data_IF_664747139300
#
_entry.id   IF_664747139300
#
_cell.length_a   1.000
_cell.length_b   1.000
_cell.length_c   1.000
_cell.angle_alpha   90.00
_cell.angle_beta   90.00
_cell.angle_gamma   90.00
#
_symmetry.space_group_name_H-M   'P 1'
#
loop_
_entity.id
_entity.type
_entity.pdbx_description
1 polymer ?
#
# COMPACT_ATOMS: atom_id res chain seq x y z
N UNK A 1 -4.58 50.53 -40.50
CA UNK A 1 -3.86 50.40 -38.85
C UNK A 1 -4.87 49.66 -38.21
N UNK A 2 -6.09 50.15 -37.86
CA UNK A 2 -7.23 49.39 -36.87
C UNK A 2 -7.07 47.80 -37.02
N UNK A 3 -7.71 47.29 -38.41
CA UNK A 3 -7.50 46.14 -38.96
C UNK A 3 -6.02 45.25 -38.36
N UNK A 4 -5.07 46.21 -38.59
CA UNK A 4 -3.89 44.71 -38.56
C UNK A 4 -3.77 45.13 -36.45
N UNK A 5 -4.06 45.73 -35.78
CA UNK A 5 -4.25 45.90 -34.82
C UNK A 5 -4.68 44.85 -33.93
N UNK A 6 -6.28 44.81 -35.08
CA UNK A 6 -7.39 43.64 -34.03
C UNK A 6 -6.82 42.10 -34.37
N UNK A 7 -5.63 41.71 -35.67
CA UNK A 7 -5.08 40.70 -35.97
C UNK A 7 -3.67 39.75 -34.91
N UNK A 8 -3.44 41.25 -34.39
CA UNK A 8 -2.29 40.82 -33.39
C UNK A 8 -2.87 40.29 -32.22
N UNK A 9 -4.39 41.44 -31.71
CA UNK A 9 -4.78 40.91 -30.57
C UNK A 9 -5.91 39.37 -30.36
N UNK A 10 -5.82 38.79 -31.58
CA UNK A 10 -6.51 37.28 -31.65
C UNK A 10 -5.02 36.64 -31.73
N UNK A 11 -4.27 37.02 -32.20
CA UNK A 11 -3.33 35.96 -32.51
C UNK A 11 -2.62 35.72 -31.05
N UNK A 12 -2.42 37.25 -29.62
CA UNK A 12 -2.06 36.51 -28.33
C UNK A 12 -2.77 35.74 -27.87
N UNK A 13 -4.46 35.71 -28.00
CA UNK A 13 -5.26 35.15 -27.83
C UNK A 13 -5.22 33.35 -27.61
N UNK A 14 -4.32 33.14 -28.65
CA UNK A 14 -4.36 31.50 -29.20
C UNK A 14 -3.75 31.07 -28.37
N UNK A 15 -2.16 32.08 -27.84
CA UNK A 15 -1.18 31.22 -27.02
C UNK A 15 -1.71 31.21 -25.27
N UNK A 16 -2.82 31.02 -25.17
CA UNK A 16 -2.81 30.55 -23.48
C UNK A 16 -3.72 29.56 -23.10
N UNK A 17 -4.12 28.80 -24.59
CA UNK A 17 -4.55 27.21 -24.24
C UNK A 17 -3.64 25.80 -24.65
N UNK A 18 -2.36 25.90 -24.47
CA UNK A 18 -2.11 25.05 -24.94
C UNK A 18 -1.18 24.21 -23.66
N UNK A 19 -1.26 24.26 -22.58
CA UNK A 19 -0.89 23.57 -21.20
C UNK A 19 -1.29 22.38 -21.04
N UNK A 20 -1.03 21.50 -22.02
CA UNK A 20 -1.50 19.99 -22.02
C UNK A 20 -1.08 19.54 -19.89
N UNK A 21 -2.34 18.99 -19.42
CA UNK A 21 -2.46 18.26 -18.16
C UNK A 21 -1.42 17.60 -17.93
N UNK A 22 -0.31 17.38 -17.27
CA UNK A 22 0.79 16.92 -16.93
C UNK A 22 0.23 15.44 -17.10
N UNK A 23 1.16 14.54 -17.98
CA UNK A 23 0.90 12.99 -18.12
C UNK A 23 0.35 11.94 -16.32
N UNK A 24 -0.54 11.76 -16.23
CA UNK A 24 -0.85 11.04 -15.11
C UNK A 24 0.21 10.13 -14.46
N UNK A 25 0.52 10.28 -13.10
CA UNK A 25 1.56 9.38 -12.72
C UNK A 25 1.76 7.94 -13.11
N UNK A 26 2.20 7.23 -13.03
CA UNK A 26 2.88 5.82 -13.71
C UNK A 26 2.29 4.92 -12.65
N UNK A 27 1.36 4.31 -12.61
CA UNK A 27 0.39 3.51 -11.77
C UNK A 27 1.75 2.94 -11.48
N UNK A 28 1.84 2.86 -9.74
CA UNK A 28 2.62 2.06 -9.24
C UNK A 28 1.49 0.33 -9.10
N UNK A 29 2.41 -0.26 -9.93
CA UNK A 29 2.02 -1.39 -9.91
C UNK A 29 2.31 -2.47 -8.78
N UNK A 30 1.06 -2.69 -7.81
CA UNK A 30 1.14 -3.11 -6.54
C UNK A 30 1.89 -4.19 -6.74
N UNK A 31 3.08 -4.70 -6.42
CA UNK A 31 3.82 -6.23 -5.94
C UNK A 31 2.86 -7.21 -6.10
N UNK A 32 3.11 -8.06 -6.42
CA UNK A 32 2.15 -9.34 -6.27
C UNK A 32 1.99 -9.31 -4.87
N UNK A 33 0.78 -9.82 -4.03
CA UNK A 33 1.27 -10.15 -2.74
C UNK A 33 2.03 -10.56 -2.23
N UNK A 34 3.10 -10.41 -1.24
CA UNK A 34 4.18 -11.35 -0.72
C UNK A 34 3.68 -12.90 -0.80
N UNK A 35 3.46 -14.18 -0.79
CA UNK A 35 2.86 -15.35 -0.12
C UNK A 35 3.08 -15.49 0.99
N UNK A 36 1.65 -15.29 1.27
CA UNK A 36 1.20 -15.15 2.54
C UNK A 36 2.12 -16.35 3.67
N UNK A 37 2.76 -16.68 4.41
CA UNK A 37 3.90 -17.63 5.27
C UNK A 37 3.16 -17.29 6.36
N UNK A 38 2.41 -16.48 6.99
CA UNK A 38 1.73 -16.28 8.64
C UNK A 38 0.88 -17.73 8.83
N UNK A 39 0.47 -17.83 10.11
CA UNK A 39 -0.56 -18.65 10.60
C UNK A 39 -2.14 -18.11 9.68
N UNK A 40 -3.06 -19.30 9.85
CA UNK A 40 -3.66 -19.14 9.08
C UNK A 40 -5.25 -17.86 10.04
N UNK A 41 -4.99 -17.78 11.23
CA UNK A 41 -6.01 -17.20 12.24
C UNK A 41 -5.11 -16.23 12.35
N UNK A 42 -3.95 -15.64 12.00
CA UNK A 42 -3.36 -14.15 11.93
C UNK A 42 -3.39 -13.16 10.51
N UNK A 43 -3.65 -14.45 9.92
CA UNK A 43 -4.11 -13.54 8.46
C UNK A 43 -4.63 -12.51 8.13
N UNK A 44 -5.98 -12.13 8.96
CA UNK A 44 -6.73 -10.99 8.75
C UNK A 44 -5.64 -9.60 9.00
N UNK A 45 -4.77 -9.80 10.30
CA UNK A 45 -3.99 -8.57 10.44
C UNK A 45 -3.19 -7.78 9.57
N UNK A 46 -3.18 -8.82 8.27
CA UNK A 46 -2.21 -8.33 6.84
C UNK A 46 -3.04 -7.16 6.70
N UNK A 47 -4.68 -6.80 6.61
CA UNK A 47 -5.18 -6.02 6.52
C UNK A 47 -5.41 -4.49 7.09
N UNK A 48 -4.50 -4.93 8.04
CA UNK A 48 -4.35 -3.30 8.93
C UNK A 48 -3.35 -2.07 8.08
N UNK A 49 -2.62 -2.61 7.12
CA UNK A 49 -2.11 -2.53 6.23
C UNK A 49 -2.94 -1.31 5.52
N UNK A 50 -4.07 -1.71 4.85
CA UNK A 50 -5.18 -0.69 4.21
C UNK A 50 -5.61 0.61 5.14
N UNK A 51 -4.77 1.04 6.42
CA UNK A 51 -6.01 1.40 7.74
C UNK A 51 -4.59 2.40 8.33
N UNK A 52 -2.89 2.11 7.64
CA UNK A 52 -2.01 2.77 7.94
C UNK A 52 -1.14 1.91 8.81
N UNK A 53 -1.54 1.13 9.22
CA UNK A 53 -1.03 0.38 10.79
C UNK A 53 0.12 -0.66 9.73
N UNK A 54 1.35 -0.83 10.32
CA UNK A 54 2.11 -2.17 9.86
C UNK A 54 1.60 -3.39 9.85
N UNK A 55 0.36 -4.08 9.40
CA UNK A 55 0.09 -5.58 9.46
C UNK A 55 0.80 -6.53 9.83
N UNK A 56 1.84 -6.72 8.96
CA UNK A 56 2.68 -7.62 8.85
C UNK A 56 3.41 -7.62 9.97
N UNK A 57 4.04 -6.83 10.52
CA UNK A 57 4.80 -6.19 12.09
C UNK A 57 3.68 -6.71 12.99
N UNK A 58 2.72 -6.68 12.80
CA UNK A 58 2.03 -6.71 14.53
C UNK A 58 1.22 -8.21 13.95
N UNK A 59 1.18 -8.82 13.17
CA UNK A 59 0.82 -10.16 12.92
C UNK A 59 2.37 -11.05 13.21
N UNK A 60 3.61 -10.71 12.64
CA UNK A 60 4.77 -11.83 13.27
C UNK A 60 4.84 -11.80 14.70
N UNK A 61 5.08 -10.27 15.18
CA UNK A 61 4.52 -10.58 16.83
C UNK A 61 3.04 -11.42 16.93
N UNK A 62 2.04 -11.56 16.73
CA UNK A 62 1.48 -11.87 17.48
C UNK A 62 1.54 -13.78 16.84
N UNK A 63 1.90 -13.94 15.86
CA UNK A 63 2.40 -15.44 15.91
C UNK A 63 3.66 -15.96 16.62
N UNK A 64 5.00 -15.00 16.47
CA UNK A 64 5.55 -14.90 17.83
C UNK A 64 4.99 -15.58 18.74
N UNK A 65 4.33 -15.04 19.36
CA UNK A 65 3.67 -15.12 20.93
C UNK A 65 3.07 -16.22 21.00
N UNK A 66 2.15 -16.61 19.55
CA UNK A 66 1.28 -17.97 19.86
C UNK A 66 2.18 -19.19 19.56
N UNK A 67 3.48 -18.97 18.59
CA UNK A 67 4.53 -20.31 18.75
C UNK A 67 5.06 -20.46 20.78
N UNK A 68 5.38 -19.28 20.78
CA UNK A 68 5.87 -19.97 22.55
C UNK A 68 4.84 -20.45 23.24
N UNK A 69 3.79 -19.87 23.12
CA UNK A 69 2.29 -20.82 23.75
C UNK A 69 2.59 -22.46 23.27
N UNK A 70 2.78 -22.22 22.24
CA UNK A 70 2.00 -23.84 21.54
C UNK A 70 3.43 -24.70 22.19
N UNK A 71 4.86 -23.83 22.34
CA UNK A 71 5.86 -24.63 22.63
C UNK A 71 6.06 -25.19 23.99
N UNK A 72 5.91 -24.10 25.00
CA UNK A 72 5.19 -24.22 26.43
C UNK A 72 4.31 -25.04 27.00
N UNK A 73 3.25 -25.32 25.77
CA UNK A 73 2.29 -26.19 26.49
C UNK A 73 2.43 -27.73 26.08
N UNK A 74 3.75 -28.16 24.59
CA UNK A 74 4.33 -28.81 24.22
C UNK A 74 5.25 -29.80 25.61
N UNK A 75 5.84 -28.79 26.17
CA UNK A 75 6.69 -29.05 27.45
C UNK A 75 5.92 -29.21 28.12
N UNK A 76 4.93 -28.63 28.75
CA UNK A 76 4.13 -28.92 29.90
C UNK A 76 3.31 -30.54 29.91
N UNK A 77 2.87 -30.87 28.25
CA UNK A 77 2.43 -32.29 28.51
C UNK A 77 3.67 -33.22 28.65
N UNK A 78 4.60 -33.06 27.87
CA UNK A 78 5.79 -33.92 28.03
C UNK A 78 5.93 -34.46 29.70
N UNK A 79 6.02 -33.32 30.40
CA UNK A 79 6.28 -33.52 31.83
C UNK A 79 4.80 -34.53 32.26
N UNK A 80 3.88 -33.69 31.56
CA UNK A 80 2.59 -34.47 32.44
C UNK A 80 2.67 -36.13 31.90
N UNK A 81 2.70 -36.61 31.07
CA UNK A 81 2.81 -38.22 30.27
C UNK A 81 4.27 -38.78 30.93
N UNK A 82 4.61 -37.93 31.85
CA UNK A 82 5.89 -39.16 32.63
C UNK A 82 5.51 -39.42 33.62
#
# INVERSE_FOLDING_TARGET
>A
MRRELCLLLLAAALSACGKEPPPPAPKVETPPPAADTGRAETRALNNLDGVGYNGEAIRNKVDGAMNATDDYNKHMQEQADQ
#
